data_IF_547153704951
#
_entry.id   IF_547153704951
#
_cell.length_a   1.000
_cell.length_b   1.000
_cell.length_c   1.000
_cell.angle_alpha   90.00
_cell.angle_beta   90.00
_cell.angle_gamma   90.00
#
_symmetry.space_group_name_H-M   'P 1'
#
loop_
_entity.id
_entity.type
_entity.pdbx_description
1 polymer ?
#
# COMPACT_ATOMS: atom_id res chain seq x y z
N UNK A 1 10.26 -1.77 15.12
CA UNK A 1 8.75 -1.88 14.65
C UNK A 1 8.70 -2.92 14.71
N UNK A 2 6.89 -2.80 15.11
CA UNK A 2 5.81 -3.97 15.00
C UNK A 2 5.28 -3.73 14.04
N UNK A 3 5.73 -4.07 12.73
CA UNK A 3 4.93 -3.28 11.47
C UNK A 3 4.55 -5.12 10.80
N UNK A 4 3.36 -5.77 10.30
CA UNK A 4 3.06 -6.67 10.35
C UNK A 4 3.78 -7.12 8.95
N UNK A 5 4.67 -7.51 8.37
CA UNK A 5 5.37 -7.82 7.31
C UNK A 5 4.45 -9.39 6.49
N UNK A 6 3.81 -9.06 5.28
CA UNK A 6 3.16 -10.74 4.45
C UNK A 6 3.79 -10.91 3.25
N UNK A 7 4.51 -12.12 3.00
CA UNK A 7 4.57 -12.47 1.62
C UNK A 7 3.55 -13.02 0.88
N UNK A 8 3.30 -12.54 -0.57
CA UNK A 8 2.63 -13.77 -1.40
C UNK A 8 3.41 -14.04 -2.71
N UNK A 9 3.98 -15.00 -2.63
CA UNK A 9 4.75 -15.64 -3.91
C UNK A 9 3.50 -16.27 -5.10
N UNK A 10 2.38 -15.86 -4.78
CA UNK A 10 1.86 -16.46 -6.19
C UNK A 10 1.76 -17.50 -6.60
N UNK A 11 2.08 -18.83 -5.91
CA UNK A 11 2.32 -20.02 -5.65
C UNK A 11 0.93 -20.75 -6.00
N UNK A 12 0.19 -20.08 -5.51
CA UNK A 12 -1.46 -21.18 -5.39
C UNK A 12 -2.76 -19.92 -6.79
N UNK A 13 -2.10 -18.90 -7.39
CA UNK A 13 -2.91 -18.07 -8.12
C UNK A 13 -2.64 -18.23 -9.64
N UNK A 14 -3.46 -18.19 -10.51
CA UNK A 14 -3.53 -18.16 -12.10
C UNK A 14 -2.24 -17.73 -12.97
N UNK A 15 -1.53 -17.96 -13.29
CA UNK A 15 -0.05 -17.37 -13.79
C UNK A 15 0.81 -16.65 -12.86
N UNK A 16 0.84 -17.65 -11.39
CA UNK A 16 1.68 -17.08 -10.84
C UNK A 16 1.97 -15.51 -9.84
N UNK A 17 1.39 -14.84 -10.49
CA UNK A 17 1.07 -13.91 -9.68
C UNK A 17 0.49 -13.69 -8.27
N UNK A 18 1.10 -12.65 -7.77
CA UNK A 18 0.48 -12.30 -6.25
C UNK A 18 -0.83 -11.55 -6.01
N UNK A 19 -1.62 -12.01 -4.91
CA UNK A 19 -3.11 -11.58 -5.04
C UNK A 19 -2.69 -10.01 -5.33
N UNK A 20 -1.68 -9.26 -4.41
CA UNK A 20 -1.30 -7.64 -4.40
C UNK A 20 -1.65 -7.51 -5.81
N UNK A 21 -1.33 -7.94 -6.71
CA UNK A 21 -0.89 -7.33 -8.09
C UNK A 21 -2.19 -7.35 -8.77
N UNK A 22 -2.58 -8.81 -8.72
CA UNK A 22 -3.85 -8.95 -8.93
C UNK A 22 -5.21 -8.16 -8.44
N UNK A 23 -5.49 -7.45 -7.65
CA UNK A 23 -6.21 -6.65 -6.59
C UNK A 23 -6.35 -5.52 -7.01
N UNK A 24 -4.53 -4.99 -7.35
CA UNK A 24 -4.75 -3.68 -7.19
C UNK A 24 -4.31 -3.37 -8.77
N UNK A 25 -3.71 -4.25 -9.68
CA UNK A 25 -3.76 -4.13 -11.38
C UNK A 25 -2.15 -3.55 -11.75
N UNK A 26 -1.46 -3.89 -11.10
CA UNK A 26 -0.01 -3.22 -10.77
C UNK A 26 0.46 -3.40 -12.31
N UNK A 27 1.41 -3.10 -12.17
CA UNK A 27 2.28 -3.33 -13.60
C UNK A 27 3.56 -4.25 -13.66
N UNK A 28 3.66 -5.02 -12.42
CA UNK A 28 4.97 -5.37 -11.91
C UNK A 28 5.87 -4.39 -10.48
N UNK A 29 6.86 -4.69 -10.37
CA UNK A 29 7.91 -4.58 -9.27
C UNK A 29 8.87 -3.76 -9.45
N UNK A 30 8.77 -2.60 -8.64
CA UNK A 30 8.00 -1.93 -7.77
C UNK A 30 6.83 -1.45 -7.93
N UNK A 31 5.77 -1.80 -6.81
CA UNK A 31 4.43 -0.96 -6.98
C UNK A 31 4.06 -0.34 -5.31
N UNK A 32 3.26 0.30 -5.37
CA UNK A 32 2.99 0.78 -3.62
C UNK A 32 1.48 0.93 -4.27
N UNK A 33 1.34 1.08 -2.69
CA UNK A 33 -0.74 1.02 -2.48
C UNK A 33 -0.70 1.39 -0.83
N UNK A 34 -0.99 2.72 -0.99
CA UNK A 34 -1.21 3.38 0.53
C UNK A 34 -2.65 3.08 0.71
N UNK A 35 -3.36 2.47 1.50
CA UNK A 35 -4.65 2.40 2.09
C UNK A 35 -5.01 3.27 3.83
N UNK A 36 -6.10 4.10 3.56
CA UNK A 36 -6.52 4.53 4.88
C UNK A 36 -7.16 3.53 5.61
N UNK A 37 -7.45 3.58 7.02
CA UNK A 37 -8.21 2.61 7.99
C UNK A 37 -9.45 1.89 7.49
N UNK A 38 -10.46 3.38 6.88
CA UNK A 38 -11.32 2.90 6.40
C UNK A 38 -10.87 1.87 4.78
N UNK A 39 -10.53 1.61 4.56
CA UNK A 39 -10.15 0.62 3.35
C UNK A 39 -10.24 1.08 1.85
N UNK A 40 -9.75 2.64 1.89
CA UNK A 40 -9.76 3.46 0.79
C UNK A 40 -8.53 3.55 0.03
N UNK A 41 -8.12 3.30 -0.58
CA UNK A 41 -6.76 3.76 -1.69
C UNK A 41 -6.80 5.06 -2.00
N UNK A 42 -5.35 5.70 -1.51
CA UNK A 42 -5.13 7.29 -1.02
C UNK A 42 -4.15 7.46 -2.12
N UNK A 43 -3.32 6.32 -3.00
CA UNK A 43 -2.41 5.99 -3.84
C UNK A 43 -1.99 4.45 -4.44
N UNK A 44 -2.04 4.51 -5.65
CA UNK A 44 -1.65 3.41 -6.10
C UNK A 44 -0.98 3.67 -7.08
N UNK A 45 0.35 3.13 -7.56
CA UNK A 45 1.05 3.36 -8.58
C UNK A 45 2.89 2.96 -7.73
N UNK A 46 3.65 3.11 -9.37
CA UNK A 46 4.92 3.05 -8.92
C UNK A 46 5.82 3.38 -8.41
N UNK A 47 5.52 4.83 -8.73
CA UNK A 47 6.49 6.12 -7.97
C UNK A 47 5.45 6.70 -7.12
N UNK A 48 5.73 6.66 -5.86
CA UNK A 48 5.05 7.77 -4.62
C UNK A 48 5.23 8.90 -5.05
N UNK A 49 4.77 10.06 -4.92
CA UNK A 49 4.95 11.23 -4.85
C UNK A 49 5.09 11.49 -3.22
N UNK A 50 6.63 11.55 -2.93
CA UNK A 50 7.25 11.51 -1.61
C UNK A 50 6.44 12.69 -1.15
N UNK A 51 6.84 14.05 -1.59
CA UNK A 51 5.97 15.15 -0.77
C UNK A 51 4.27 14.70 -0.25
N UNK A 52 3.78 14.05 -0.96
CA UNK A 52 2.22 14.03 -0.57
C UNK A 52 2.11 13.09 0.29
N UNK A 53 2.73 12.03 -0.06
CA UNK A 53 2.70 10.72 1.04
C UNK A 53 3.21 11.24 2.38
N UNK A 54 4.35 12.21 2.64
CA UNK A 54 4.58 12.62 3.85
C UNK A 54 4.13 13.67 4.27
N UNK A 55 3.06 14.57 3.72
CA UNK A 55 2.13 15.03 4.18
C UNK A 55 0.78 14.53 4.56
N UNK A 56 0.82 13.45 3.95
CA UNK A 56 -0.67 12.74 4.36
C UNK A 56 -0.68 11.96 5.60
N UNK A 57 0.83 11.13 5.45
CA UNK A 57 1.28 10.46 6.99
C UNK A 57 1.18 11.33 8.42
N UNK A 58 1.96 12.71 8.08
CA UNK A 58 1.66 13.91 9.17
C UNK A 58 0.55 13.94 9.22
N UNK A 59 -0.35 14.60 9.02
CA UNK A 59 -1.61 14.74 9.16
C UNK A 59 -2.47 13.50 9.97
N UNK A 60 -2.15 12.33 9.34
CA UNK A 60 -2.84 11.15 10.35
C UNK A 60 -2.52 10.57 11.53
N UNK A 61 -0.71 10.98 11.81
CA UNK A 61 -0.19 10.62 12.79
C UNK A 61 -0.66 11.52 13.81
N UNK A 62 -0.78 13.16 13.70
CA UNK A 62 -1.25 13.88 14.39
C UNK A 62 -2.69 13.77 14.94
N UNK A 63 -3.57 13.32 14.01
CA UNK A 63 -4.95 12.87 14.36
C UNK A 63 -4.93 11.67 15.12
N UNK A 64 -4.00 10.65 15.30
CA UNK A 64 -4.22 9.55 16.05
C UNK A 64 -3.69 9.90 17.48
N UNK A 65 -2.89 11.09 17.45
CA UNK A 65 -2.40 11.58 18.52
C UNK A 65 -3.28 12.72 20.13
N UNK A 66 -4.09 13.16 19.16
CA UNK A 66 -5.46 13.98 19.36
C UNK A 66 -6.86 13.81 19.22
N UNK A 67 -7.23 12.58 19.06
CA UNK A 67 -8.47 11.07 19.53
C UNK A 67 -8.32 10.37 20.72
#
# INVERSE_FOLDING_TARGET
LAIPMGHDPGQHNPGGYPHAMRSYRSGGTPWQVVIDPEGRVIFDGFHVDADQAIAFFKAKITEMRTG
#
